data_IF_299229409613
#
_entry.id   IF_299229409613
#
_cell.length_a   1.000
_cell.length_b   1.000
_cell.length_c   1.000
_cell.angle_alpha   90.00
_cell.angle_beta   90.00
_cell.angle_gamma   90.00
#
_symmetry.space_group_name_H-M   'P 1'
#
loop_
_entity.id
_entity.type
_entity.pdbx_description
1 polymer ?
#
# COMPACT_ATOMS: atom_id res chain seq x y z
N UNK A 1 -1.44 -10.28 -17.72
CA UNK A 1 -0.80 -9.34 -16.73
C UNK A 1 -0.11 -8.62 -17.54
N UNK A 2 -0.31 -7.11 -18.04
CA UNK A 2 0.58 -6.23 -18.90
C UNK A 2 1.40 -5.45 -17.61
N UNK A 3 2.27 -5.93 -17.28
CA UNK A 3 3.30 -5.07 -16.60
C UNK A 3 4.31 -3.98 -17.56
N UNK A 4 3.56 -2.54 -16.77
CA UNK A 4 4.45 -1.67 -18.11
C UNK A 4 5.06 -0.71 -17.35
N UNK A 5 6.50 -1.66 -16.81
CA UNK A 5 7.50 -1.39 -16.11
C UNK A 5 8.10 0.11 -16.98
N UNK A 6 7.39 1.00 -16.22
CA UNK A 6 8.01 2.11 -16.38
C UNK A 6 8.89 2.70 -15.46
N UNK A 7 10.04 2.55 -15.31
CA UNK A 7 11.55 3.01 -14.30
C UNK A 7 11.12 4.15 -13.77
N UNK A 8 10.80 3.92 -12.24
CA UNK A 8 10.13 5.59 -11.61
C UNK A 8 11.54 6.17 -11.74
N UNK A 9 12.00 6.93 -11.78
CA UNK A 9 13.11 8.24 -11.67
C UNK A 9 12.58 9.07 -10.48
N UNK A 10 13.64 8.90 -9.64
CA UNK A 10 13.56 9.64 -8.27
C UNK A 10 13.02 9.24 -7.06
N UNK A 11 13.30 9.39 -6.43
CA UNK A 11 12.13 9.06 -4.76
C UNK A 11 10.76 8.99 -4.64
N UNK A 12 10.28 7.91 -4.64
CA UNK A 12 8.73 8.19 -4.50
C UNK A 12 8.12 8.72 -3.11
N UNK A 13 7.33 10.14 -4.02
CA UNK A 13 6.69 11.09 -2.52
C UNK A 13 6.21 10.33 -1.76
N UNK A 14 6.44 10.44 -0.74
CA UNK A 14 5.73 10.09 0.88
C UNK A 14 3.52 10.19 0.54
N UNK A 15 3.33 9.26 0.62
CA UNK A 15 1.90 9.21 0.74
C UNK A 15 1.43 8.30 1.73
N UNK A 16 0.20 8.56 2.26
CA UNK A 16 -0.26 8.64 3.23
C UNK A 16 -0.89 7.31 3.01
N UNK A 17 -0.99 6.33 3.16
CA UNK A 17 -1.91 4.93 2.66
C UNK A 17 -2.89 4.68 3.68
N UNK A 18 -4.28 4.76 3.16
CA UNK A 18 -5.52 4.85 4.37
C UNK A 18 -5.45 3.66 4.82
N UNK A 19 -5.10 2.46 3.97
CA UNK A 19 -4.98 0.93 4.48
C UNK A 19 -4.63 0.81 6.20
N UNK A 20 -3.40 1.50 6.50
CA UNK A 20 -2.56 1.90 7.72
C UNK A 20 -4.03 1.91 8.82
N UNK A 21 -4.92 2.85 8.49
CA UNK A 21 -6.33 3.25 9.75
C UNK A 21 -6.76 2.38 9.92
N UNK A 22 -6.55 0.81 9.09
CA UNK A 22 -7.24 -0.06 9.23
C UNK A 22 -6.96 -1.32 9.86
N UNK A 23 -5.14 -1.38 10.27
CA UNK A 23 -4.48 -2.11 11.17
C UNK A 23 -5.05 -1.08 12.79
N UNK A 24 -5.06 -2.55 13.89
CA UNK A 24 -5.86 -2.20 15.06
C UNK A 24 -4.73 -1.73 15.96
N UNK A 25 -4.70 -0.66 16.53
CA UNK A 25 -3.72 0.22 17.58
C UNK A 25 -2.55 1.22 16.20
N UNK A 26 -3.08 1.32 15.52
CA UNK A 26 -2.10 2.04 14.59
C UNK A 26 -2.52 3.56 15.00
N UNK A 27 -3.46 4.26 15.74
CA UNK A 27 -3.63 5.73 16.05
C UNK A 27 -2.65 5.68 17.58
N UNK A 28 -3.24 5.05 18.01
CA UNK A 28 -2.00 4.62 19.34
C UNK A 28 -0.30 5.12 19.45
N UNK A 29 -0.21 3.74 18.14
CA UNK A 29 1.17 3.56 17.85
C UNK A 29 1.60 5.35 16.88
N UNK A 30 0.95 5.85 16.31
CA UNK A 30 1.07 7.19 16.15
C UNK A 30 1.09 8.18 17.01
N UNK A 31 0.71 7.97 18.03
CA UNK A 31 0.39 8.77 18.99
C UNK A 31 1.72 8.75 19.85
N UNK A 32 2.08 7.61 19.95
CA UNK A 32 2.93 7.35 20.94
C UNK A 32 4.57 8.00 19.92
N UNK A 33 4.61 7.81 18.57
CA UNK A 33 5.35 8.54 18.06
C UNK A 33 5.60 9.68 18.02
N UNK A 34 4.59 10.59 18.00
CA UNK A 34 4.54 11.71 17.85
C UNK A 34 4.84 12.78 19.18
N UNK A 35 4.49 11.87 20.41
CA UNK A 35 4.70 12.71 21.62
C UNK A 35 6.24 12.00 22.30
N UNK A 36 6.56 11.11 21.43
CA UNK A 36 8.41 10.71 21.96
C UNK A 36 9.28 11.42 21.40
N UNK A 37 8.66 11.98 20.10
CA UNK A 37 9.94 13.45 19.47
C UNK A 37 10.12 14.31 20.16
N UNK A 38 11.47 14.37 21.09
CA UNK A 38 11.61 15.80 21.52
C UNK A 38 13.00 16.40 20.70
N UNK A 39 11.88 17.59 19.95
CA UNK A 39 12.85 18.38 19.09
C UNK A 39 12.52 19.74 20.00
N UNK A 40 13.83 20.73 19.50
CA UNK A 40 13.79 21.90 20.50
C UNK A 40 13.71 22.88 18.90
N UNK A 41 13.52 24.32 19.14
CA UNK A 41 13.75 25.46 17.84
C UNK A 41 12.06 26.20 18.40
N UNK A 42 12.22 26.72 16.98
CA UNK A 42 10.15 27.76 16.82
C UNK A 42 9.85 26.58 16.51
N UNK A 43 7.88 26.87 16.46
CA UNK A 43 7.30 26.17 16.75
C UNK A 43 7.03 25.46 15.16
N UNK A 44 7.51 26.59 14.01
CA UNK A 44 7.06 26.21 12.41
C UNK A 44 8.34 25.19 12.56
N UNK A 45 9.88 24.69 13.03
CA UNK A 45 10.62 24.51 12.77
C UNK A 45 10.23 23.19 13.22
N UNK A 46 10.02 23.27 14.68
CA UNK A 46 9.40 21.64 15.45
C UNK A 46 8.33 20.93 14.78
N UNK A 47 7.52 21.07 13.78
CA UNK A 47 6.48 20.81 13.31
C UNK A 47 6.96 20.24 12.16
N UNK A 48 7.90 20.58 11.33
CA UNK A 48 8.98 20.21 10.10
C UNK A 48 9.25 19.30 10.65
N UNK A 49 10.39 19.01 11.64
CA UNK A 49 11.21 18.27 11.78
C UNK A 49 10.33 16.78 12.75
N UNK A 50 9.30 17.36 13.49
CA UNK A 50 7.95 15.45 13.79
C UNK A 50 7.74 15.31 12.61
N UNK A 51 7.02 16.08 11.62
CA UNK A 51 6.60 15.14 10.52
C UNK A 51 7.79 14.43 9.30
N UNK A 52 8.80 14.85 9.47
CA UNK A 52 10.11 13.83 8.90
C UNK A 52 10.63 12.93 9.55
N UNK A 53 10.12 12.94 11.19
CA UNK A 53 10.86 12.27 11.87
C UNK A 53 9.51 10.95 11.54
N UNK A 54 8.55 11.21 12.05
CA UNK A 54 7.24 10.84 11.67
C UNK A 54 7.08 9.99 10.20
N UNK A 55 7.25 10.58 9.32
CA UNK A 55 7.48 10.09 7.68
C UNK A 55 8.69 8.96 7.96
N UNK A 56 9.82 8.82 8.40
CA UNK A 56 10.60 7.76 8.59
C UNK A 56 9.92 6.37 9.46
N UNK A 57 9.31 6.81 10.51
CA UNK A 57 8.51 5.81 11.11
C UNK A 57 7.16 5.40 10.88
N UNK A 58 6.89 5.72 9.85
CA UNK A 58 5.54 5.48 9.36
C UNK A 58 6.13 4.85 7.84
N UNK A 59 7.13 4.67 7.21
CA UNK A 59 8.30 4.17 5.72
C UNK A 59 8.35 2.96 6.54
N UNK A 60 9.28 2.78 8.03
CA UNK A 60 10.10 1.40 8.55
C UNK A 60 8.77 0.52 8.63
N UNK A 61 7.98 1.07 9.84
CA UNK A 61 6.44 0.38 10.23
C UNK A 61 5.62 -0.12 8.99
N UNK A 62 5.58 0.18 7.80
CA UNK A 62 4.94 -0.09 6.91
C UNK A 62 5.18 -1.15 6.04
N UNK A 63 6.67 -0.72 6.26
CA UNK A 63 7.95 -2.68 5.24
C UNK A 63 7.77 -3.20 6.14
N UNK A 64 7.61 -3.01 7.57
CA UNK A 64 7.76 -4.57 8.55
C UNK A 64 6.54 -5.01 8.85
N UNK A 65 5.37 -4.23 8.58
CA UNK A 65 3.90 -4.83 9.04
C UNK A 65 3.21 -5.44 7.44
N UNK A 66 3.29 -3.99 6.65
CA UNK A 66 2.60 -4.87 5.36
C UNK A 66 3.14 -5.03 3.83
N UNK A 67 4.99 -4.95 4.24
CA UNK A 67 5.48 -4.87 2.98
C UNK A 67 4.85 -4.91 1.49
N UNK A 68 4.94 -6.08 0.84
CA UNK A 68 4.66 -6.21 -0.22
C UNK A 68 3.39 -6.72 -0.41
N UNK A 69 2.02 -5.85 -0.23
CA UNK A 69 0.63 -6.33 0.03
C UNK A 69 -0.25 -7.51 -1.38
N UNK A 70 0.80 -7.13 -2.23
CA UNK A 70 0.38 -8.32 -3.50
C UNK A 70 1.07 -9.58 -3.42
N UNK A 71 1.86 -9.42 -2.44
CA UNK A 71 2.99 -10.60 -2.27
C UNK A 71 2.65 -11.36 -1.40
N UNK A 72 1.94 -10.94 0.16
CA UNK A 72 1.21 -10.94 1.29
C UNK A 72 -0.23 -11.85 0.79
N UNK A 73 -0.67 -11.10 -0.34
CA UNK A 73 -2.64 -11.41 -0.71
C UNK A 73 -2.33 -13.39 -1.47
N UNK A 74 -1.03 -13.07 -2.45
CA UNK A 74 -0.73 -14.47 -3.24
C UNK A 74 -0.71 -15.35 -2.12
N UNK A 75 0.83 -15.32 -1.16
CA UNK A 75 1.18 -16.25 -0.40
C UNK A 75 -0.39 -16.63 0.51
N UNK A 76 -1.30 -16.04 1.06
CA UNK A 76 -2.56 -16.46 1.74
C UNK A 76 -2.93 -16.74 0.93
N UNK A 77 -3.30 -16.98 -0.04
CA UNK A 77 -4.32 -17.77 -1.04
C UNK A 77 -3.68 -19.08 -1.24
N UNK A 78 -2.72 -18.80 -1.28
CA UNK A 78 -1.53 -20.45 -1.39
C UNK A 78 -1.92 -21.28 -0.44
N UNK A 79 -1.92 -20.43 0.82
CA UNK A 79 -2.40 -21.38 2.49
C UNK A 79 -3.73 -21.87 1.82
N UNK A 80 -4.55 -20.82 2.14
CA UNK A 80 -6.04 -21.88 1.88
C UNK A 80 -6.04 -22.45 0.66
N UNK A 81 -5.34 -22.45 -0.77
CA UNK A 81 -5.56 -23.36 -1.71
C UNK A 81 -5.08 -24.29 -0.99
N UNK A 82 -3.99 -24.66 -0.32
CA UNK A 82 -3.32 -25.81 -0.23
C UNK A 82 -4.54 -26.80 1.36
N UNK A 83 -5.04 -25.97 2.09
CA UNK A 83 -5.67 -26.55 2.76
C UNK A 83 -6.90 -26.91 2.44
N UNK A 84 -7.55 -26.21 0.90
CA UNK A 84 -9.08 -26.65 0.60
C UNK A 84 -8.21 -28.01 -0.17
N UNK A 85 -7.09 -28.15 -1.10
CA UNK A 85 -6.75 -29.22 -1.56
C UNK A 85 -7.08 -30.61 -0.58
N UNK A 86 -6.30 -30.41 0.46
CA UNK A 86 -6.13 -31.64 1.87
C UNK A 86 -6.98 -32.26 1.86
N UNK A 87 -8.33 -31.22 2.31
CA UNK A 87 -9.84 -31.27 2.51
C UNK A 87 -10.02 -32.86 1.63
N UNK A 88 -10.05 -32.32 -0.33
CA UNK A 88 -10.63 -33.30 -0.95
C UNK A 88 -10.15 -34.50 -0.55
N UNK A 89 -9.05 -34.95 -0.14
CA UNK A 89 -8.25 -35.68 -0.14
C UNK A 89 -8.19 -36.70 1.40
N UNK A 90 -8.79 -36.20 2.24
CA UNK A 90 -8.87 -36.47 3.72
C UNK A 90 -9.68 -35.54 4.42
N UNK A 91 -10.47 -36.04 5.25
CA UNK A 91 -10.43 -34.87 6.46
C UNK A 91 -9.60 -34.24 7.44
N UNK A 92 -9.78 -33.00 7.76
CA UNK A 92 -8.60 -32.43 8.37
C UNK A 92 -9.01 -32.37 9.82
N UNK A 93 -7.72 -32.40 10.77
CA UNK A 93 -7.87 -32.23 11.92
C UNK A 93 -8.34 -30.83 12.46
N UNK A 94 -8.85 -30.53 13.98
CA UNK A 94 -9.28 -29.66 14.18
C UNK A 94 -7.83 -28.84 14.47
N UNK A 95 -6.86 -28.73 14.54
CA UNK A 95 -6.26 -27.82 14.30
C UNK A 95 -6.25 -27.40 12.91
N UNK A 96 -5.93 -28.20 11.50
CA UNK A 96 -5.86 -27.57 9.97
C UNK A 96 -7.69 -27.13 9.88
N UNK A 97 -8.49 -27.16 10.72
CA UNK A 97 -9.76 -26.73 10.81
C UNK A 97 -9.30 -25.16 11.05
N UNK A 98 -8.92 -25.15 12.37
CA UNK A 98 -8.53 -23.80 12.38
C UNK A 98 -7.77 -23.05 11.57
N UNK A 99 -6.14 -23.68 11.70
CA UNK A 99 -5.53 -23.04 10.70
C UNK A 99 -5.81 -22.64 9.26
N UNK A 100 -6.77 -23.34 8.73
CA UNK A 100 -7.58 -23.12 7.57
C UNK A 100 -9.01 -21.60 7.74
N UNK A 101 -8.93 -21.99 8.94
CA UNK A 101 -10.11 -20.41 8.86
C UNK A 101 -8.77 -19.19 9.59
N UNK A 102 -7.63 -19.20 10.17
CA UNK A 102 -6.76 -18.19 10.17
C UNK A 102 -6.04 -17.65 8.60
N UNK A 103 -6.52 -18.50 7.83
CA UNK A 103 -5.81 -18.35 6.81
C UNK A 103 -6.68 -17.73 5.75
N UNK A 104 -7.65 -17.94 5.63
CA UNK A 104 -9.17 -17.22 5.11
C UNK A 104 -9.25 -15.74 5.63
N UNK A 105 -8.86 -15.50 6.97
CA UNK A 105 -9.04 -14.45 7.83
C UNK A 105 -7.60 -13.62 7.13
N UNK A 106 -6.72 -14.03 7.30
CA UNK A 106 -5.60 -13.26 6.58
C UNK A 106 -5.76 -12.98 5.20
N UNK A 107 -6.29 -13.86 4.13
CA UNK A 107 -6.21 -13.65 3.02
C UNK A 107 -7.60 -12.29 2.95
N UNK A 108 -8.70 -12.36 3.45
CA UNK A 108 -9.74 -11.40 3.27
C UNK A 108 -9.02 -10.10 4.13
N UNK A 109 -8.01 -10.07 4.72
CA UNK A 109 -7.12 -9.02 5.61
C UNK A 109 -6.67 -8.38 4.42
N UNK A 110 -5.56 -8.88 3.73
CA UNK A 110 -4.79 -8.49 2.26
C UNK A 110 -5.42 -7.75 1.43
N UNK A 111 -6.85 -9.04 1.09
CA UNK A 111 -7.84 -8.67 0.31
C UNK A 111 -8.13 -6.73 0.44
N UNK A 112 -8.70 -6.80 1.71
CA UNK A 112 -9.06 -5.21 2.06
C UNK A 112 -8.35 -4.31 1.96
N UNK A 113 -7.15 -4.74 2.27
CA UNK A 113 -5.69 -3.15 2.41
C UNK A 113 -5.53 -3.07 0.74
N UNK A 114 -5.53 -4.16 0.08
CA UNK A 114 -5.02 -3.65 -1.34
C UNK A 114 -6.20 -2.66 -2.20
N UNK A 115 -7.73 -3.44 -1.84
CA UNK A 115 -9.15 -2.35 -2.27
C UNK A 115 -8.85 -1.35 -1.49
N UNK A 116 -8.57 -1.21 -0.44
CA UNK A 116 -8.66 0.67 0.22
C UNK A 116 -6.96 1.26 -0.71
N UNK A 117 -5.81 0.68 -0.70
CA UNK A 117 -5.28 1.16 -1.53
C UNK A 117 -5.39 1.57 -2.95
N UNK A 118 -6.00 0.66 -3.64
CA UNK A 118 -6.49 0.94 -5.05
C UNK A 118 -7.57 2.12 -5.27
N UNK A 119 -8.19 2.01 -4.05
CA UNK A 119 -9.20 3.18 -3.78
C UNK A 119 -8.64 5.02 -3.89
N UNK A 120 -7.77 4.51 -2.90
CA UNK A 120 -7.01 5.72 -2.84
C UNK A 120 -6.16 6.38 -3.68
N UNK A 121 -5.70 5.51 -4.61
CA UNK A 121 -4.70 5.60 -6.05
C UNK A 121 -5.80 5.97 -7.12
N UNK A 122 -6.77 5.57 -7.32
CA UNK A 122 -7.77 5.50 -7.88
C UNK A 122 -8.78 7.40 -8.00
N UNK A 123 -8.58 7.20 -6.73
CA UNK A 123 -9.45 9.26 -6.16
C UNK A 123 -10.60 9.31 -6.58
N UNK A 124 -11.01 8.07 -6.60
CA UNK A 124 -12.45 7.56 -6.73
C UNK A 124 -13.36 7.91 -5.77
N UNK A 125 -14.29 8.68 -5.39
CA UNK A 125 -14.78 8.95 -3.97
C UNK A 125 -16.35 8.62 -4.32
N UNK A 126 -17.10 8.38 -5.74
CA UNK A 126 -17.94 7.84 -5.86
C UNK A 126 -18.92 6.48 -5.55
N UNK A 127 -17.37 5.53 -5.59
CA UNK A 127 -18.06 3.93 -5.09
C UNK A 127 -18.18 3.62 -3.73
N UNK A 128 -19.18 2.99 -2.99
CA UNK A 128 -19.71 2.76 -1.45
C UNK A 128 -19.02 1.73 -1.29
N UNK A 129 -18.09 1.53 -0.16
CA UNK A 129 -17.68 -0.09 0.01
C UNK A 129 -18.64 -0.83 -0.08
N UNK A 130 -18.04 -1.87 -0.97
CA UNK A 130 -18.70 -3.42 -1.47
C UNK A 130 -18.40 -4.02 -2.62
N UNK A 131 -18.19 -3.15 -3.34
CA UNK A 131 -18.40 -2.89 -5.02
C UNK A 131 -16.84 -3.96 -5.47
N UNK A 132 -16.81 -5.20 -5.60
CA UNK A 132 -15.61 -6.39 -6.05
C UNK A 132 -14.88 -5.34 -7.49
N UNK A 133 -14.98 -4.18 -7.47
CA UNK A 133 -14.67 -3.88 -8.72
C UNK A 133 -13.02 -3.12 -8.80
N UNK A 134 -11.95 -4.44 -8.48
CA UNK A 134 -10.62 -4.29 -8.14
C UNK A 134 -10.28 -3.60 -9.98
N UNK A 135 -10.44 -4.26 -11.16
CA UNK A 135 -10.69 -4.25 -12.03
C UNK A 135 -10.63 -2.41 -12.91
N UNK A 136 -11.71 -2.41 -12.46
CA UNK A 136 -12.17 -0.66 -12.85
C UNK A 136 -11.17 0.27 -11.53
N UNK A 137 -11.20 0.28 -10.82
CA UNK A 137 -9.86 0.82 -10.17
C UNK A 137 -8.47 0.84 -10.51
N UNK A 138 -8.02 -0.87 -10.97
CA UNK A 138 -6.95 -0.70 -11.74
C UNK A 138 -6.74 0.16 -12.55
N UNK A 139 -7.87 0.26 -13.72
CA UNK A 139 -8.13 0.98 -14.62
C UNK A 139 -7.72 2.34 -14.81
N UNK A 140 -8.33 3.18 -13.82
CA UNK A 140 -8.78 4.63 -13.60
C UNK A 140 -6.98 4.68 -12.65
N UNK A 141 -6.66 4.14 -11.69
CA UNK A 141 -5.30 4.57 -11.59
C UNK A 141 -4.56 3.90 -12.47
N UNK A 142 -3.97 3.20 -13.64
CA UNK A 142 -3.32 3.37 -14.58
C UNK A 142 -3.51 4.82 -15.45
N UNK A 143 -5.44 5.06 -15.75
CA UNK A 143 -5.52 6.71 -16.12
C UNK A 143 -4.41 7.80 -15.73
N UNK A 144 -4.89 8.09 -14.41
CA UNK A 144 -3.76 9.02 -13.47
C UNK A 144 -2.83 8.56 -13.47
N UNK A 145 -2.14 7.84 -13.40
CA UNK A 145 -0.36 7.52 -13.64
C UNK A 145 -0.38 7.97 -15.14
N UNK A 146 -0.62 7.51 -16.23
CA UNK A 146 -0.17 8.28 -17.23
C UNK A 146 -0.73 9.49 -17.67
N UNK A 147 -1.39 10.21 -17.12
CA UNK A 147 -1.82 11.62 -17.41
C UNK A 147 -0.84 12.29 -16.50
N UNK A 148 -0.89 11.88 -15.64
CA UNK A 148 0.37 12.42 -14.88
C UNK A 148 1.69 12.58 -14.99
N UNK A 149 2.21 11.24 -16.17
CA UNK A 149 3.73 11.23 -16.67
C UNK A 149 3.69 12.43 -17.65
N UNK A 150 5.03 13.14 -17.67
CA UNK A 150 5.59 14.39 -18.10
C UNK A 150 6.38 13.82 -19.17
N UNK A 151 5.91 13.82 -20.27
CA UNK A 151 7.09 12.91 -20.97
C UNK A 151 7.97 14.24 -21.51
N UNK A 152 7.54 14.63 -21.46
CA UNK A 152 8.79 16.50 -22.02
C UNK A 152 8.44 18.05 -20.61
N UNK A 153 9.39 18.04 -20.51
CA UNK A 153 9.04 19.33 -19.57
C UNK A 153 10.18 21.13 -20.64
N UNK A 154 8.93 21.78 -20.71
CA UNK A 154 10.09 23.11 -21.31
C UNK A 154 9.88 24.06 -20.57
N UNK A 155 11.31 24.58 -20.29
CA UNK A 155 11.87 25.47 -19.12
C UNK A 155 12.96 26.27 -20.50
N UNK A 156 12.04 27.47 -19.79
CA UNK A 156 13.00 28.77 -20.63
C UNK A 156 12.76 28.68 -22.06
N UNK A 157 11.74 27.99 -22.90
CA UNK A 157 11.41 27.98 -24.50
C UNK A 157 12.25 26.57 -24.73
N UNK A 158 12.77 26.19 -24.47
CA UNK A 158 13.75 25.18 -24.46
C UNK A 158 13.17 23.59 -24.42
N UNK A 159 13.05 22.85 -24.91
CA UNK A 159 12.16 21.47 -25.00
C UNK A 159 13.23 20.26 -23.96
N UNK A 160 13.40 20.54 -23.04
CA UNK A 160 14.24 19.14 -22.74
C UNK A 160 14.04 18.23 -22.90
N UNK A 161 14.63 16.91 -23.53
CA UNK A 161 14.60 15.80 -23.34
C UNK A 161 15.70 15.41 -22.75
N UNK A 162 15.46 14.78 -21.47
CA UNK A 162 16.60 14.45 -20.58
C UNK A 162 17.27 13.33 -21.32
N UNK A 163 18.07 13.09 -22.25
CA UNK A 163 19.31 11.68 -22.66
C UNK A 163 19.77 11.02 -21.04
N UNK A 164 19.69 10.26 -21.53
CA UNK A 164 20.54 8.70 -20.65
C UNK A 164 21.81 8.89 -20.49
N UNK A 165 22.27 9.00 -19.92
CA UNK A 165 23.50 8.40 -19.82
C UNK A 165 23.65 7.16 -18.48
N UNK A 166 24.40 6.23 -18.85
CA UNK A 166 24.09 4.86 -18.43
C UNK A 166 23.99 4.76 -17.20
#
# INVERSE_FOLDING_TARGET
MLDGRGVRRGSTPFRFENMWLKEKGFKELLKSWWQGFNIRGSHSFVLVEKLKALKSSLKTWNNEVFGKIGVNKTLALEKVSFRDEQEKSRELSMEEVKARKEAREDFKKWVLMEEVSWRQKSREIWLREGDKNTGFFHRMANMHKRSNWLRKIKINGVWCIEYNEI
#
